data_IF_518021818313
#
_entry.id   IF_518021818313
#
_cell.length_a   1.000
_cell.length_b   1.000
_cell.length_c   1.000
_cell.angle_alpha   90.00
_cell.angle_beta   90.00
_cell.angle_gamma   90.00
#
_symmetry.space_group_name_H-M   'P 1'
#
loop_
_entity.id
_entity.type
_entity.pdbx_description
1 polymer ?
#
# COMPACT_ATOMS: atom_id res chain seq x y z
N UNK A 1 -58.98 41.10 -4.49
CA UNK A 1 -59.57 40.16 -5.37
C UNK A 1 -58.82 38.21 -5.24
N UNK A 2 -59.72 37.83 -4.14
CA UNK A 2 -59.91 36.45 -4.03
C UNK A 2 -58.71 35.90 -3.84
N UNK A 3 -58.02 35.07 -2.41
CA UNK A 3 -58.58 34.59 -1.41
C UNK A 3 -58.43 32.80 -1.85
N UNK A 4 -58.69 32.11 -0.80
CA UNK A 4 -57.23 30.87 -0.18
C UNK A 4 -57.92 29.64 -0.33
N UNK A 5 -57.11 28.53 -0.38
CA UNK A 5 -57.51 27.22 -0.33
C UNK A 5 -56.81 26.44 0.44
N UNK A 6 -57.04 26.31 2.30
CA UNK A 6 -57.78 25.31 3.21
C UNK A 6 -56.56 23.98 2.91
N UNK A 7 -55.95 24.02 4.18
CA UNK A 7 -55.17 22.83 4.84
C UNK A 7 -56.43 21.59 4.70
N UNK A 8 -56.00 20.15 4.80
CA UNK A 8 -56.71 19.26 5.46
C UNK A 8 -55.51 18.57 6.46
N UNK A 9 -56.00 18.68 7.85
CA UNK A 9 -55.21 17.46 8.62
C UNK A 9 -56.20 16.12 8.70
N UNK A 10 -55.02 15.14 8.52
CA UNK A 10 -56.14 13.28 8.75
C UNK A 10 -55.37 12.96 10.06
N UNK A 11 -56.01 12.59 10.99
CA UNK A 11 -55.97 12.16 12.12
C UNK A 11 -55.19 10.89 11.94
N UNK A 12 -54.67 10.67 13.39
CA UNK A 12 -54.40 9.22 13.67
C UNK A 12 -55.50 8.05 14.41
N UNK A 13 -55.16 7.05 13.83
CA UNK A 13 -55.80 5.93 14.28
C UNK A 13 -54.69 4.85 14.86
N UNK A 14 -55.08 4.77 16.61
CA UNK A 14 -54.58 3.71 17.14
C UNK A 14 -55.56 2.27 17.17
N UNK A 15 -55.14 1.13 16.49
CA UNK A 15 -55.82 0.04 17.64
C UNK A 15 -54.89 -0.61 18.13
N UNK A 16 -55.26 -1.08 19.56
CA UNK A 16 -55.09 -2.31 20.59
C UNK A 16 -54.75 -3.91 20.11
N UNK A 17 -54.11 -4.18 20.66
CA UNK A 17 -53.89 -5.78 21.39
C UNK A 17 -54.32 -6.64 20.57
N UNK A 18 -53.81 -8.26 20.46
CA UNK A 18 -54.28 -9.38 20.11
C UNK A 18 -53.44 -10.39 20.98
N UNK A 19 -53.32 -10.74 22.05
CA UNK A 19 -51.99 -11.71 22.08
C UNK A 19 -52.88 -12.85 22.32
N UNK A 20 -51.85 -13.83 21.46
CA UNK A 20 -51.94 -14.85 21.11
C UNK A 20 -51.40 -15.58 21.18
N UNK A 21 -50.70 -16.37 22.17
CA UNK A 21 -49.55 -17.82 22.42
C UNK A 21 -49.75 -18.48 21.36
N UNK A 22 -48.61 -18.91 20.61
CA UNK A 22 -48.84 -20.50 19.81
C UNK A 22 -47.23 -20.89 20.31
N UNK A 23 -47.10 -22.14 21.20
CA UNK A 23 -45.97 -22.73 21.13
C UNK A 23 -45.25 -23.30 19.92
N UNK A 24 -43.73 -22.90 20.21
CA UNK A 24 -43.03 -23.30 18.96
C UNK A 24 -42.39 -23.93 19.01
N UNK A 25 -42.78 -25.65 18.69
CA UNK A 25 -41.64 -26.60 18.60
C UNK A 25 -40.37 -25.98 17.58
N UNK A 26 -39.50 -26.07 18.44
CA UNK A 26 -37.57 -25.80 17.99
C UNK A 26 -37.23 -27.16 16.71
N UNK A 27 -36.80 -26.06 15.61
CA UNK A 27 -36.53 -26.84 14.40
C UNK A 27 -35.10 -25.86 14.86
N UNK A 28 -34.03 -26.41 15.03
CA UNK A 28 -32.45 -25.62 15.88
C UNK A 28 -32.14 -25.76 13.53
N UNK A 29 -31.86 -24.44 12.74
CA UNK A 29 -31.40 -24.61 11.88
C UNK A 29 -30.10 -23.92 12.34
N UNK A 30 -28.57 -24.63 12.73
CA UNK A 30 -27.83 -24.19 12.24
C UNK A 30 -27.55 -23.78 10.83
N UNK A 31 -28.06 -22.22 10.55
CA UNK A 31 -27.24 -21.13 9.49
C UNK A 31 -26.63 -20.56 10.60
N UNK A 32 -24.95 -21.13 10.10
CA UNK A 32 -24.07 -20.53 10.37
C UNK A 32 -23.82 -19.47 10.02
N UNK A 33 -23.20 -18.48 10.05
CA UNK A 33 -23.03 -17.22 9.08
C UNK A 33 -22.02 -17.30 8.13
N UNK A 34 -22.34 -17.53 7.02
CA UNK A 34 -21.91 -18.00 5.82
C UNK A 34 -21.00 -16.50 5.67
N UNK A 35 -19.47 -16.57 5.62
CA UNK A 35 -18.71 -15.36 5.43
C UNK A 35 -19.58 -14.93 3.59
N UNK A 36 -20.25 -13.90 4.08
CA UNK A 36 -19.99 -13.17 2.59
C UNK A 36 -18.48 -12.91 2.20
N UNK A 37 -17.56 -13.38 1.81
CA UNK A 37 -16.61 -12.60 1.19
C UNK A 37 -16.97 -12.36 -0.06
N UNK A 38 -17.48 -11.12 0.32
CA UNK A 38 -16.97 -10.30 -0.65
C UNK A 38 -16.17 -10.53 -1.90
N UNK A 39 -16.98 -10.84 -2.86
CA UNK A 39 -15.53 -11.06 -3.97
C UNK A 39 -15.17 -9.51 -4.98
N UNK A 40 -14.40 -8.68 -3.84
CA UNK A 40 -13.56 -7.71 -4.48
C UNK A 40 -12.85 -7.92 -5.11
N UNK A 41 -13.18 -8.15 -6.61
CA UNK A 41 -12.03 -8.16 -7.74
C UNK A 41 -10.87 -7.29 -7.57
N UNK A 42 -9.82 -7.24 -8.30
CA UNK A 42 -8.86 -6.39 -7.47
C UNK A 42 -8.99 -5.07 -7.79
N UNK A 43 -9.01 -4.08 -7.21
CA UNK A 43 -9.42 -2.40 -7.03
C UNK A 43 -8.84 -2.31 -8.63
N UNK A 44 -9.99 -1.89 -9.43
CA UNK A 44 -10.47 -1.02 -11.36
C UNK A 44 -8.72 -0.39 -11.08
N UNK A 45 -8.29 -0.20 -9.99
CA UNK A 45 -7.16 0.83 -10.30
C UNK A 45 -5.92 0.25 -10.66
N UNK A 46 -5.74 -0.81 -9.77
CA UNK A 46 -4.60 -1.41 -10.16
C UNK A 46 -4.17 -2.37 -11.52
N UNK A 47 -5.22 -3.08 -11.49
CA UNK A 47 -5.55 -3.16 -13.15
C UNK A 47 -5.02 -2.15 -14.23
N UNK A 48 -5.58 -1.21 -14.27
CA UNK A 48 -5.13 0.09 -15.04
C UNK A 48 -4.42 0.76 -15.20
N UNK A 49 -3.67 0.36 -13.52
CA UNK A 49 -1.99 1.08 -13.93
C UNK A 49 -1.13 0.02 -14.21
N UNK A 50 -1.07 -0.71 -14.23
CA UNK A 50 -0.24 -2.04 -14.73
C UNK A 50 -0.36 -2.25 -17.00
N UNK A 51 -1.97 -1.77 -16.85
CA UNK A 51 -1.95 -1.89 -18.47
C UNK A 51 -1.18 -0.23 -19.06
N UNK A 52 -1.43 0.40 -17.96
CA UNK A 52 -0.31 1.42 -18.65
C UNK A 52 0.74 1.66 -18.39
N UNK A 53 1.72 1.10 -17.45
CA UNK A 53 2.55 0.26 -17.21
C UNK A 53 3.52 -0.10 -18.82
N UNK A 54 2.64 -0.75 -19.05
CA UNK A 54 3.07 -1.83 -20.01
C UNK A 54 3.27 -0.94 -21.21
N UNK A 55 1.70 -0.24 -21.51
CA UNK A 55 1.13 0.67 -22.56
C UNK A 55 2.59 1.87 -22.89
N UNK A 56 3.38 2.43 -21.41
CA UNK A 56 4.40 3.47 -21.49
C UNK A 56 5.64 2.56 -22.32
N UNK A 57 5.82 1.65 -21.74
CA UNK A 57 7.28 1.21 -21.85
C UNK A 57 7.01 0.21 -23.30
N UNK A 58 5.75 -0.31 -24.61
CA UNK A 58 5.83 -1.26 -25.09
C UNK A 58 5.04 -1.13 -26.30
N UNK A 59 4.46 0.52 -26.25
CA UNK A 59 3.61 0.69 -27.22
C UNK A 59 4.28 1.45 -28.09
N UNK A 60 4.52 0.94 -29.45
CA UNK A 60 5.01 1.90 -30.72
C UNK A 60 4.41 2.91 -31.12
N UNK A 61 3.34 3.60 -30.40
CA UNK A 61 2.93 5.18 -30.55
C UNK A 61 3.80 5.47 -29.59
N UNK A 62 4.54 6.55 -29.84
CA UNK A 62 4.47 7.64 -28.68
C UNK A 62 3.58 8.62 -28.55
N UNK A 63 2.61 8.75 -28.94
CA UNK A 63 1.35 9.53 -28.25
C UNK A 63 0.64 9.02 -27.20
N UNK A 64 0.80 7.25 -27.22
CA UNK A 64 -0.09 6.40 -26.19
C UNK A 64 0.64 6.51 -25.30
N UNK A 65 2.16 6.05 -25.35
CA UNK A 65 3.34 6.25 -23.82
C UNK A 65 3.13 7.79 -23.53
N UNK A 66 3.37 8.99 -23.93
CA UNK A 66 2.69 10.17 -23.60
C UNK A 66 1.55 9.91 -22.67
N UNK A 67 0.70 9.71 -23.23
CA UNK A 67 -1.01 9.78 -22.55
C UNK A 67 -0.61 8.35 -21.80
N UNK A 68 0.13 7.42 -21.40
CA UNK A 68 -0.09 6.85 -19.86
C UNK A 68 0.95 7.04 -19.17
N UNK A 69 1.87 8.24 -19.55
CA UNK A 69 3.10 9.17 -18.33
C UNK A 69 2.27 10.00 -17.84
N UNK A 70 1.07 10.40 -18.60
CA UNK A 70 0.26 11.48 -17.89
C UNK A 70 -0.38 10.73 -17.13
N UNK A 71 -1.58 9.99 -17.27
CA UNK A 71 -2.19 9.31 -16.85
C UNK A 71 -2.12 8.75 -15.03
N UNK A 72 -0.35 7.96 -15.10
CA UNK A 72 0.46 7.45 -14.38
C UNK A 72 0.52 8.55 -13.41
N UNK A 73 1.53 9.86 -13.82
CA UNK A 73 1.27 10.82 -12.83
C UNK A 73 0.47 11.16 -12.29
N UNK A 74 -1.00 11.07 -12.69
CA UNK A 74 -1.83 11.92 -12.18
C UNK A 74 -3.01 10.86 -11.14
N UNK A 75 -2.26 9.58 -11.59
CA UNK A 75 -3.27 8.53 -10.40
C UNK A 75 -2.28 8.18 -9.16
N UNK A 76 -1.25 8.66 -8.91
CA UNK A 76 -0.41 9.25 -7.65
C UNK A 76 -0.02 7.61 -7.19
N UNK A 77 0.05 7.13 -8.04
CA UNK A 77 0.20 5.52 -7.37
C UNK A 77 2.40 4.95 -7.53
N UNK A 78 2.88 4.95 -6.77
CA UNK A 78 4.37 5.29 -6.29
C UNK A 78 4.74 3.75 -7.39
N UNK A 79 4.15 2.90 -7.74
CA UNK A 79 4.11 1.78 -8.34
C UNK A 79 4.69 2.21 -9.47
N UNK A 80 4.21 3.03 -10.45
CA UNK A 80 4.29 3.56 -11.74
C UNK A 80 5.97 3.90 -11.62
N UNK A 81 6.40 4.44 -11.16
CA UNK A 81 8.13 4.72 -10.69
C UNK A 81 9.01 4.26 -11.39
N UNK A 82 8.98 3.06 -11.24
CA UNK A 82 10.07 2.50 -12.08
C UNK A 82 9.87 2.31 -13.32
N UNK A 83 9.14 2.37 -13.87
CA UNK A 83 8.23 2.10 -15.45
C UNK A 83 8.61 3.59 -16.01
N UNK A 84 7.96 4.73 -15.36
CA UNK A 84 8.41 6.48 -15.33
C UNK A 84 9.53 6.51 -15.62
N UNK A 85 10.67 6.05 -14.42
CA UNK A 85 11.80 5.66 -15.02
C UNK A 85 13.03 5.63 -16.21
N UNK A 86 12.30 4.23 -16.39
CA UNK A 86 12.73 3.78 -17.55
C UNK A 86 12.64 4.62 -19.11
N UNK A 87 11.06 5.25 -18.91
CA UNK A 87 10.53 5.93 -19.51
C UNK A 87 11.31 7.74 -20.06
N UNK A 88 12.35 7.84 -19.01
CA UNK A 88 13.47 9.11 -19.31
C UNK A 88 14.60 8.68 -20.26
N UNK A 89 14.61 7.11 -20.73
CA UNK A 89 15.31 6.69 -22.06
C UNK A 89 14.62 6.49 -23.24
N UNK A 90 13.46 7.04 -23.12
CA UNK A 90 12.56 7.19 -24.46
C UNK A 90 13.23 7.50 -25.71
N UNK A 91 12.94 7.08 -26.75
CA UNK A 91 13.60 7.82 -28.05
C UNK A 91 13.37 9.01 -28.29
N UNK A 92 12.11 9.18 -27.88
CA UNK A 92 10.64 10.13 -27.86
C UNK A 92 11.06 11.58 -26.91
N UNK A 93 11.89 12.71 -27.43
CA UNK A 93 11.56 13.70 -26.54
C UNK A 93 10.78 14.01 -25.80
N UNK A 94 9.24 13.79 -25.92
CA UNK A 94 8.01 14.47 -25.60
C UNK A 94 7.41 13.48 -24.37
N UNK A 95 7.84 12.38 -24.78
CA UNK A 95 7.56 11.22 -23.38
C UNK A 95 8.65 11.34 -22.43
N UNK A 96 10.10 11.59 -23.02
CA UNK A 96 11.43 11.49 -21.60
C UNK A 96 10.55 12.99 -20.56
N UNK A 97 10.33 13.89 -21.39
CA UNK A 97 9.85 15.19 -20.73
C UNK A 97 8.41 15.52 -19.66
N UNK A 98 7.46 14.05 -20.35
CA UNK A 98 6.19 13.80 -19.40
C UNK A 98 6.53 12.88 -18.35
N UNK A 99 7.17 11.98 -18.59
CA UNK A 99 7.94 10.93 -17.42
C UNK A 99 8.35 11.86 -16.42
N UNK A 100 9.52 12.57 -16.70
CA UNK A 100 9.68 13.45 -15.72
C UNK A 100 8.87 14.44 -15.17
N UNK A 101 8.11 14.88 -15.70
CA UNK A 101 6.88 15.64 -15.22
C UNK A 101 6.57 14.84 -14.08
N UNK A 102 5.70 13.49 -14.28
CA UNK A 102 4.67 12.42 -14.05
C UNK A 102 5.79 12.15 -12.71
N UNK A 103 7.09 12.18 -12.52
CA UNK A 103 8.18 11.32 -11.83
C UNK A 103 7.87 12.52 -10.64
N UNK A 104 8.35 13.74 -10.52
CA UNK A 104 7.93 15.03 -10.52
C UNK A 104 6.47 15.05 -9.09
N UNK A 105 5.26 14.61 -9.94
CA UNK A 105 3.93 14.68 -9.38
C UNK A 105 4.00 13.76 -8.54
N UNK A 106 4.51 12.33 -8.71
CA UNK A 106 4.52 11.14 -7.89
C UNK A 106 5.29 11.80 -6.70
N UNK A 107 6.20 12.33 -6.00
CA UNK A 107 6.56 12.98 -5.33
C UNK A 107 7.96 11.85 -4.39
N UNK A 108 8.19 10.40 -5.18
CA UNK A 108 9.18 9.66 -4.88
C UNK A 108 10.96 10.04 -4.93
N UNK A 109 11.39 9.77 -4.20
CA UNK A 109 12.95 10.08 -4.12
C UNK A 109 14.02 9.58 -4.77
N UNK A 110 13.45 8.15 -4.81
CA UNK A 110 14.14 7.46 -5.64
C UNK A 110 14.08 7.73 -7.12
N UNK A 111 13.05 8.49 -7.59
CA UNK A 111 13.60 9.01 -9.19
C UNK A 111 14.73 9.74 -8.96
N UNK A 112 14.69 10.99 -8.02
CA UNK A 112 16.18 11.90 -8.04
C UNK A 112 17.20 11.48 -8.72
N UNK A 113 17.85 10.97 -8.35
CA UNK A 113 19.32 10.11 -9.14
C UNK A 113 18.89 9.79 -10.71
N UNK A 114 17.95 9.59 -11.31
CA UNK A 114 17.48 8.99 -12.41
C UNK A 114 17.34 10.50 -13.62
N UNK A 115 16.42 11.42 -12.49
CA UNK A 115 16.01 12.61 -13.02
C UNK A 115 17.41 13.41 -13.25
N UNK A 116 18.78 13.20 -12.36
CA UNK A 116 19.90 13.80 -12.48
C UNK A 116 20.85 13.17 -13.63
N UNK A 117 20.48 12.39 -13.69
CA UNK A 117 21.23 11.83 -15.22
C UNK A 117 20.73 11.54 -16.44
N UNK A 118 19.31 11.98 -16.14
CA UNK A 118 18.78 12.94 -17.56
C UNK A 118 19.60 14.21 -18.20
N UNK A 119 19.60 15.13 -16.60
CA UNK A 119 20.00 16.77 -16.50
C UNK A 119 21.38 16.44 -17.46
N UNK A 120 21.69 15.46 -17.14
CA UNK A 120 23.27 15.28 -17.89
C UNK A 120 23.59 15.07 -18.71
N UNK A 121 22.88 14.36 -19.24
CA UNK A 121 22.18 13.80 -20.59
C UNK A 121 22.09 14.19 -21.85
N UNK A 122 21.16 15.04 -21.01
CA UNK A 122 19.50 15.43 -21.88
C UNK A 122 20.30 16.78 -23.05
N UNK A 123 20.10 16.83 -24.35
CA UNK A 123 20.26 18.08 -25.32
C UNK A 123 19.15 19.00 -25.26
N UNK A 124 17.93 18.29 -24.85
CA UNK A 124 16.44 19.55 -25.37
C UNK A 124 16.46 20.57 -24.22
N UNK A 125 16.16 21.35 -24.12
CA UNK A 125 15.60 22.42 -23.11
C UNK A 125 14.50 22.14 -22.63
N UNK A 126 13.51 21.99 -23.34
CA UNK A 126 11.98 21.41 -23.29
C UNK A 126 12.37 19.88 -21.54
N UNK A 127 12.85 19.23 -22.31
CA UNK A 127 13.15 18.09 -21.53
C UNK A 127 13.83 18.24 -20.08
N UNK A 128 15.08 19.01 -20.30
CA UNK A 128 16.12 19.70 -19.12
C UNK A 128 14.76 20.70 -18.22
N UNK A 129 13.88 21.18 -18.81
CA UNK A 129 13.32 22.17 -18.12
C UNK A 129 12.01 21.59 -17.19
N UNK A 130 11.76 20.15 -17.49
CA UNK A 130 10.74 19.52 -16.76
C UNK A 130 11.68 18.64 -16.01
N UNK A 131 12.83 18.40 -16.40
CA UNK A 131 13.77 17.57 -15.29
C UNK A 131 14.40 18.15 -14.13
N UNK A 132 14.29 19.82 -14.26
CA UNK A 132 14.74 20.76 -13.30
C UNK A 132 13.11 20.62 -12.36
N UNK A 133 12.22 20.80 -13.11
CA UNK A 133 11.35 21.35 -12.12
C UNK A 133 10.28 20.12 -11.33
N UNK A 134 10.86 18.81 -11.98
CA UNK A 134 10.54 17.76 -11.34
C UNK A 134 11.59 17.24 -9.97
N UNK A 135 12.96 17.51 -10.09
CA UNK A 135 13.67 17.73 -8.90
C UNK A 135 13.51 19.05 -8.15
N UNK A 136 13.34 19.83 -8.47
CA UNK A 136 12.66 20.65 -7.34
C UNK A 136 11.60 20.41 -6.46
N UNK A 137 10.35 19.84 -7.00
CA UNK A 137 9.54 19.26 -6.75
C UNK A 137 9.73 18.69 -5.41
N UNK A 138 10.74 17.40 -5.96
CA UNK A 138 11.13 16.62 -5.53
C UNK A 138 11.87 16.62 -4.05
N UNK A 139 12.93 17.77 -3.82
CA UNK A 139 13.83 18.51 -3.03
C UNK A 139 12.50 19.20 -2.21
N UNK A 140 11.54 19.61 -2.33
CA UNK A 140 10.40 19.91 -1.56
C UNK A 140 9.15 19.45 -0.90
N UNK A 141 9.04 17.96 -1.46
CA UNK A 141 8.52 17.03 -1.35
C UNK A 141 9.43 16.22 -0.13
N UNK A 142 10.68 16.49 -0.28
CA UNK A 142 11.58 15.79 0.98
C UNK A 142 11.93 16.82 1.70
N UNK A 143 12.20 17.55 1.62
CA UNK A 143 12.28 18.82 3.09
C UNK A 143 10.98 18.45 3.48
N UNK A 144 9.85 18.69 3.30
CA UNK A 144 8.37 18.78 3.98
C UNK A 144 8.44 17.44 5.12
N UNK A 145 8.47 15.98 3.90
CA UNK A 145 8.46 14.87 5.09
C UNK A 145 9.64 14.77 5.76
N UNK A 146 10.99 15.16 5.50
CA UNK A 146 12.25 15.62 6.61
C UNK A 146 11.97 16.26 7.75
N UNK A 147 10.74 17.41 7.37
CA UNK A 147 10.35 18.51 8.54
C UNK A 147 8.72 17.87 9.48
N UNK A 148 8.26 17.10 8.59
CA UNK A 148 7.33 16.34 9.43
C UNK A 148 7.33 15.06 10.04
N UNK A 149 8.74 14.20 9.72
CA UNK A 149 9.32 13.62 10.66
C UNK A 149 9.85 13.83 11.52
N UNK A 150 10.87 14.86 11.59
CA UNK A 150 10.96 15.65 12.78
C UNK A 150 10.10 15.76 13.79
N UNK A 151 9.03 16.77 13.49
CA UNK A 151 8.05 16.94 14.03
C UNK A 151 7.23 15.56 14.92
N UNK A 152 7.27 14.57 14.54
CA UNK A 152 6.52 13.17 14.52
C UNK A 152 7.88 12.18 15.61
N UNK A 153 9.12 12.86 15.21
CA UNK A 153 10.41 12.40 16.46
C UNK A 153 9.63 12.96 17.94
N UNK A 154 9.55 13.79 17.66
CA UNK A 154 9.39 14.65 19.27
C UNK A 154 8.20 14.33 20.17
N UNK A 155 7.19 13.47 19.70
CA UNK A 155 6.17 12.44 20.06
C UNK A 155 6.20 11.04 20.06
N UNK A 156 6.83 10.45 19.43
CA UNK A 156 7.85 9.27 18.78
C UNK A 156 8.15 8.69 20.01
N UNK A 157 7.98 7.86 20.83
CA UNK A 157 8.52 6.94 22.05
C UNK A 157 8.81 5.29 21.11
N UNK A 158 8.50 5.52 20.18
CA UNK A 158 9.15 3.86 19.78
C UNK A 158 9.77 4.25 18.49
N UNK A 159 11.27 3.09 18.06
CA UNK A 159 11.87 3.49 16.68
C UNK A 159 11.92 2.24 16.39
N UNK A 160 11.14 2.13 14.99
CA UNK A 160 11.51 0.71 14.33
C UNK A 160 12.45 1.09 13.44
N UNK A 161 13.14 -0.18 13.58
CA UNK A 161 13.97 -0.78 12.31
C UNK A 161 13.75 -1.61 11.09
N UNK A 162 13.79 -1.43 10.33
CA UNK A 162 13.33 -2.89 9.04
C UNK A 162 14.31 -3.27 8.67
N UNK A 163 14.24 -4.67 8.63
CA UNK A 163 15.11 -5.72 8.36
C UNK A 163 14.89 -5.87 6.69
N UNK A 164 15.54 -6.66 6.37
CA UNK A 164 15.51 -7.56 5.13
C UNK A 164 14.07 -8.96 5.25
N UNK A 165 13.34 -8.42 4.62
CA UNK A 165 11.82 -9.45 4.13
C UNK A 165 12.74 -10.69 2.80
N UNK A 166 12.67 -12.40 3.34
CA UNK A 166 13.22 -12.47 2.71
C UNK A 166 12.02 -13.74 1.95
N UNK A 167 12.37 -14.38 0.89
CA UNK A 167 11.46 -15.91 0.58
C UNK A 167 12.46 -17.13 1.54
N UNK A 168 11.81 -18.29 1.62
CA UNK A 168 11.99 -18.72 1.90
C UNK A 168 12.52 -20.13 0.95
N UNK A 169 12.28 -19.95 -0.71
CA UNK A 169 12.87 -20.93 -1.38
C UNK A 169 13.20 -19.89 -2.64
N UNK A 170 13.68 -20.42 -3.69
CA UNK A 170 14.05 -19.32 -5.22
C UNK A 170 12.95 -18.67 -5.93
N UNK A 171 11.51 -19.32 -5.55
CA UNK A 171 10.58 -18.56 -6.36
C UNK A 171 9.89 -17.72 -5.54
N UNK A 172 10.16 -17.37 -4.74
CA UNK A 172 10.18 -16.07 -3.93
C UNK A 172 10.87 -15.06 -4.14
N UNK A 173 10.85 -14.54 -5.08
CA UNK A 173 11.36 -13.15 -5.59
C UNK A 173 11.23 -11.78 -4.62
N UNK A 174 12.38 -10.76 -4.84
CA UNK A 174 12.69 -10.08 -4.21
C UNK A 174 11.27 -8.89 -4.07
N UNK A 175 10.74 -8.86 -5.13
CA UNK A 175 9.33 -7.92 -5.55
C UNK A 175 8.32 -8.48 -4.20
N UNK A 176 7.95 -9.64 -3.72
CA UNK A 176 7.06 -10.29 -3.10
C UNK A 176 7.75 -10.00 -1.59
N UNK A 177 9.28 -9.83 -1.16
CA UNK A 177 9.66 -9.13 0.14
C UNK A 177 9.28 -7.85 0.16
N UNK A 178 9.53 -7.26 -0.94
CA UNK A 178 8.96 -5.11 -0.60
C UNK A 178 7.81 -5.41 -0.24
N UNK A 179 6.87 -5.94 -1.07
CA UNK A 179 5.19 -5.83 -0.76
C UNK A 179 5.17 -6.19 0.52
N UNK A 180 5.72 -6.78 1.60
CA UNK A 180 5.54 -7.37 3.03
C UNK A 180 6.00 -5.86 3.55
N UNK A 181 6.93 -5.55 2.90
CA UNK A 181 7.86 -4.34 3.88
C UNK A 181 6.65 -3.33 3.84
N UNK A 182 6.68 -3.17 2.43
CA UNK A 182 5.98 -1.58 2.32
C UNK A 182 4.62 -1.50 3.29
N UNK A 183 3.97 -2.73 3.00
CA UNK A 183 2.93 -2.73 4.31
C UNK A 183 2.63 -2.11 5.06
N UNK A 184 4.17 -3.02 5.77
CA UNK A 184 3.99 -2.90 7.35
C UNK A 184 4.67 -1.59 7.72
N UNK A 185 5.70 -0.76 7.05
CA UNK A 185 6.26 0.32 6.82
C UNK A 185 4.92 1.14 7.22
N UNK A 186 3.97 1.56 5.71
CA UNK A 186 3.00 2.03 5.81
C UNK A 186 1.90 2.11 6.96
N UNK A 187 1.58 0.78 7.73
CA UNK A 187 1.23 0.61 8.71
C UNK A 187 1.04 1.11 10.11
N UNK A 188 2.42 0.84 10.32
CA UNK A 188 3.18 1.32 11.70
C UNK A 188 3.49 2.82 12.02
N UNK A 189 3.90 3.09 10.52
CA UNK A 189 4.04 4.77 10.36
C UNK A 189 2.76 5.79 10.57
N UNK A 190 1.47 4.79 10.53
CA UNK A 190 0.25 5.92 11.08
C UNK A 190 0.37 5.98 12.17
N UNK A 191 0.86 5.06 13.43
CA UNK A 191 1.14 4.80 14.84
C UNK A 191 1.89 6.71 15.15
N UNK A 192 1.26 7.49 15.85
CA UNK A 192 1.99 8.37 16.31
C UNK A 192 3.23 8.36 17.35
N UNK A 193 3.31 7.20 17.94
CA UNK A 193 4.03 6.55 18.98
C UNK A 193 4.98 6.54 18.30
N UNK A 194 4.99 5.40 17.33
CA UNK A 194 6.08 5.31 15.90
C UNK A 194 7.08 6.18 15.53
N UNK A 195 8.19 6.12 15.33
CA UNK A 195 9.07 6.60 13.72
C UNK A 195 10.17 5.81 13.16
N UNK A 196 9.98 5.92 12.19
CA UNK A 196 11.02 4.73 11.27
C UNK A 196 12.31 5.57 10.42
N UNK A 197 12.36 6.80 11.49
CA UNK A 197 13.42 7.56 10.57
C UNK A 197 14.24 8.34 11.98
N UNK A 198 15.96 7.84 12.38
CA UNK A 198 16.35 8.55 13.32
C UNK A 198 16.84 9.46 12.57
N UNK A 199 17.30 10.62 12.70
CA UNK A 199 18.27 11.79 12.48
C UNK A 199 19.95 11.36 13.32
N UNK A 200 21.05 11.57 12.03
CA UNK A 200 22.11 10.97 12.43
C UNK A 200 22.76 11.07 13.75
N UNK A 201 22.11 12.24 14.37
CA UNK A 201 22.37 12.28 15.93
C UNK A 201 21.96 11.65 16.77
N UNK A 202 20.85 11.14 16.44
CA UNK A 202 19.33 10.59 17.36
C UNK A 202 20.02 8.85 17.13
N UNK A 203 20.40 8.38 15.85
CA UNK A 203 20.97 7.16 15.82
C UNK A 203 22.66 7.14 16.96
N UNK A 204 23.47 7.86 16.39
CA UNK A 204 24.71 7.90 17.79
C UNK A 204 24.42 7.89 19.31
N UNK A 205 23.56 8.84 19.70
CA UNK A 205 22.94 8.64 20.92
C UNK A 205 21.86 8.22 21.08
N UNK A 206 21.30 6.47 20.66
CA UNK A 206 20.02 6.13 20.10
C UNK A 206 19.50 6.02 22.10
N UNK A 207 20.65 4.72 23.00
CA UNK A 207 20.54 4.63 24.04
C UNK A 207 19.59 5.78 25.22
N UNK A 208 20.46 6.94 24.77
CA UNK A 208 19.99 8.60 25.34
C UNK A 208 18.73 8.96 25.04
N UNK A 209 18.48 9.02 23.95
CA UNK A 209 17.14 9.37 23.59
C UNK A 209 15.77 9.13 24.08
N UNK A 210 15.54 7.55 25.27
CA UNK A 210 14.59 7.64 25.93
C UNK A 210 13.63 6.67 25.24
N UNK A 211 13.99 6.25 23.82
CA UNK A 211 13.12 5.33 23.15
C UNK A 211 13.13 4.12 23.32
N UNK A 212 12.35 3.54 23.03
CA UNK A 212 12.38 2.16 22.95
C UNK A 212 12.87 2.04 21.73
N UNK A 213 13.91 0.59 21.05
CA UNK A 213 14.16 0.52 19.79
C UNK A 213 13.53 -1.17 19.93
N UNK A 214 12.81 -1.18 18.54
CA UNK A 214 12.73 -2.70 17.71
C UNK A 214 13.02 -2.71 16.33
N UNK A 215 13.55 -3.72 16.32
CA UNK A 215 14.04 -4.33 14.69
C UNK A 215 12.97 -5.50 14.23
N UNK A 216 12.88 -4.98 13.03
CA UNK A 216 11.46 -6.21 12.55
C UNK A 216 12.06 -6.56 11.19
N UNK A 217 11.90 -8.25 10.98
CA UNK A 217 12.43 -8.97 10.32
C UNK A 217 11.09 -9.85 10.00
N UNK A 218 11.82 -10.28 8.94
CA UNK A 218 10.70 -11.58 8.52
C UNK A 218 10.79 -12.16 7.16
N UNK A 219 10.67 -13.33 6.92
CA UNK A 219 10.25 -13.95 5.64
C UNK A 219 9.17 -14.72 5.57
N UNK A 220 8.76 -15.00 3.61
CA UNK A 220 7.59 -15.37 3.37
C UNK A 220 8.19 -16.87 3.31
N UNK A 221 7.08 -17.75 4.02
CA UNK A 221 7.46 -18.93 4.04
C UNK A 221 6.69 -20.15 3.37
N UNK A 222 5.50 -19.60 2.78
CA UNK A 222 4.72 -20.06 1.77
C UNK A 222 4.24 -18.76 0.98
N UNK A 223 4.30 -19.28 -0.64
CA UNK A 223 3.95 -18.85 -1.92
C UNK A 223 3.50 -19.42 -3.02
N UNK A 224 2.04 -19.74 -2.89
CA UNK A 224 2.24 -21.12 -3.83
C UNK A 224 0.77 -21.07 -4.29
N UNK A 225 0.83 -21.49 -6.01
CA UNK A 225 -0.88 -21.61 -6.73
C UNK A 225 -1.16 -23.25 -6.57
N UNK A 226 -2.31 -23.73 -6.10
CA UNK A 226 -2.91 -24.51 -6.18
C UNK A 226 -4.11 -24.25 -7.31
N UNK A 227 -4.54 -25.68 -8.57
CA UNK A 227 -5.39 -26.00 -9.24
C UNK A 227 -6.83 -25.87 -8.10
N UNK A 228 -7.78 -25.02 -8.55
CA UNK A 228 -9.35 -25.31 -7.74
C UNK A 228 -10.56 -25.49 -8.51
N UNK A 229 -10.89 -26.55 -9.62
CA UNK A 229 -12.05 -26.56 -9.49
C UNK A 229 -12.19 -25.38 -11.12
N UNK A 230 -11.06 -25.56 -11.95
CA UNK A 230 -10.50 -24.36 -13.01
C UNK A 230 -10.86 -23.29 -12.72
N UNK A 231 -10.38 -22.92 -11.48
CA UNK A 231 -9.97 -21.66 -10.74
C UNK A 231 -8.40 -22.13 -10.45
N UNK A 232 -7.90 -20.76 -9.80
CA UNK A 232 -6.15 -21.02 -8.80
C UNK A 232 -6.53 -20.68 -7.45
N UNK A 233 -5.95 -21.48 -6.62
CA UNK A 233 -6.12 -21.08 -5.21
C UNK A 233 -4.67 -20.45 -4.88
N UNK A 234 -4.34 -19.51 -4.48
CA UNK A 234 -2.73 -18.67 -4.31
C UNK A 234 -2.87 -19.01 -2.64
N UNK A 235 -1.85 -19.09 -1.93
CA UNK A 235 -1.52 -19.59 -0.51
C UNK A 235 -0.68 -18.84 -0.50
N UNK A 236 -0.69 -17.99 0.70
CA UNK A 236 0.64 -17.49 1.06
C UNK A 236 0.80 -17.24 2.69
N UNK A 237 1.79 -17.46 3.48
CA UNK A 237 2.14 -17.52 5.06
C UNK A 237 3.75 -16.50 4.76
N UNK A 238 3.56 -15.36 6.30
CA UNK A 238 4.35 -14.43 6.23
C UNK A 238 4.44 -14.72 7.91
N UNK A 239 5.54 -14.58 7.91
CA UNK A 239 6.38 -15.11 9.63
C UNK A 239 7.50 -13.63 9.27
N UNK A 240 6.82 -13.13 10.77
CA UNK A 240 7.45 -11.71 11.62
C UNK A 240 8.27 -12.00 12.78
N UNK A 241 8.86 -11.25 12.96
CA UNK A 241 9.78 -11.46 14.33
C UNK A 241 10.41 -9.79 14.22
N UNK A 242 9.81 -9.62 15.55
CA UNK A 242 10.47 -8.55 16.36
C UNK A 242 11.73 -8.66 17.36
N UNK A 243 11.97 -8.17 17.14
CA UNK A 243 13.79 -8.15 18.22
C UNK A 243 13.96 -6.98 18.71
N UNK A 244 14.49 -6.64 20.02
CA UNK A 244 14.93 -5.35 20.48
C UNK A 244 16.22 -4.66 19.85
N UNK A 245 16.28 -3.27 19.54
CA UNK A 245 17.07 -2.34 18.63
C UNK A 245 17.87 -1.78 19.94
N UNK A 246 19.56 -1.97 20.13
CA UNK A 246 20.26 -2.63 19.08
C UNK A 246 20.58 -4.01 19.48
N UNK A 247 20.11 -4.43 20.42
CA UNK A 247 20.31 -5.87 20.88
C UNK A 247 20.31 -6.79 20.31
N UNK A 248 19.22 -6.71 19.22
CA UNK A 248 18.78 -7.95 18.61
C UNK A 248 18.34 -8.54 19.27
N UNK A 249 17.93 -8.91 20.52
CA UNK A 249 17.30 -9.99 21.51
C UNK A 249 15.85 -10.09 20.79
N UNK A 250 15.83 -10.96 20.46
CA UNK A 250 13.89 -11.62 19.99
C UNK A 250 13.22 -11.42 21.53
N UNK A 251 11.68 -11.07 20.86
CA UNK A 251 11.28 -9.97 21.33
C UNK A 251 9.66 -10.92 21.57
N UNK A 252 9.15 -11.22 20.43
CA UNK A 252 8.19 -11.49 19.85
C UNK A 252 8.23 -12.16 18.28
N UNK A 253 7.50 -13.19 18.14
CA UNK A 253 7.04 -13.30 16.62
C UNK A 253 5.52 -13.70 16.07
N UNK A 254 5.59 -13.01 15.35
CA UNK A 254 4.23 -12.75 14.98
C UNK A 254 3.88 -14.17 13.27
N UNK A 255 2.68 -14.25 13.14
CA UNK A 255 2.64 -15.19 11.98
C UNK A 255 1.27 -14.73 10.99
N UNK A 256 1.30 -14.58 9.94
CA UNK A 256 -0.31 -14.55 8.88
C UNK A 256 -0.37 -15.17 7.81
N UNK A 257 -1.31 -15.95 7.51
CA UNK A 257 -1.13 -16.32 5.88
C UNK A 257 -3.06 -16.39 5.42
N UNK A 258 -2.87 -15.82 4.42
CA UNK A 258 -3.79 -15.97 3.40
C UNK A 258 -4.42 -17.34 2.74
N UNK A 259 -5.18 -16.95 1.80
CA UNK A 259 -6.08 -17.76 0.63
C UNK A 259 -6.68 -17.24 -0.01
N UNK A 260 -6.21 -16.82 -1.33
CA UNK A 260 -7.47 -16.52 -2.36
C UNK A 260 -7.47 -17.11 -3.53
N UNK A 261 -8.90 -16.97 -4.37
CA UNK A 261 -9.39 -17.71 -5.75
C UNK A 261 -8.85 -16.81 -6.77
N UNK A 262 -8.27 -17.01 -7.51
CA UNK A 262 -8.68 -16.42 -8.89
C UNK A 262 -8.33 -17.07 -10.27
N UNK A 263 -8.35 -16.63 -11.05
CA UNK A 263 -8.16 -17.31 -12.56
C UNK A 263 -7.28 -18.27 -12.99
N UNK A 264 -7.10 -19.03 -13.86
CA UNK A 264 -6.09 -19.83 -14.37
C UNK A 264 -5.20 -18.86 -14.93
N UNK A 265 -5.24 -17.89 -15.49
CA UNK A 265 -4.52 -17.48 -16.16
C UNK A 265 -3.27 -16.63 -15.60
N UNK A 266 -1.81 -16.37 -15.93
CA UNK A 266 -0.52 -16.31 -15.41
C UNK A 266 -0.50 -14.78 -14.46
N UNK A 267 -1.19 -13.80 -15.24
CA UNK A 267 -2.18 -12.72 -14.55
C UNK A 267 -2.81 -12.44 -13.74
N UNK A 268 -3.66 -13.52 -13.56
CA UNK A 268 -4.94 -13.59 -12.25
C UNK A 268 -3.60 -13.89 -11.05
N UNK A 269 -3.29 -15.18 -11.48
CA UNK A 269 -2.30 -15.74 -9.87
C UNK A 269 -0.89 -14.56 -9.62
N UNK A 270 -0.39 -13.65 -10.33
CA UNK A 270 0.48 -13.17 -9.98
C UNK A 270 -0.70 -11.43 -8.88
N UNK A 271 -1.67 -11.05 -9.84
CA UNK A 271 -2.50 -10.19 -8.77
C UNK A 271 -2.57 -11.10 -7.86
N UNK A 272 -3.01 -12.40 -7.67
CA UNK A 272 -3.41 -12.70 -6.13
C UNK A 272 -2.50 -12.97 -5.62
N UNK A 273 -1.26 -13.10 -6.02
CA UNK A 273 0.24 -13.89 -4.94
C UNK A 273 0.70 -12.13 -4.30
N UNK A 274 0.14 -10.87 -5.17
CA UNK A 274 0.53 -10.03 -4.38
C UNK A 274 -0.65 -9.34 -3.30
N UNK A 275 -2.04 -9.54 -3.70
CA UNK A 275 -2.98 -9.40 -2.56
C UNK A 275 -3.12 -10.48 -1.53
N UNK A 276 -2.41 -12.02 -1.66
CA UNK A 276 -2.05 -12.73 -0.90
C UNK A 276 -1.08 -12.15 0.09
N UNK A 277 -0.13 -11.30 -0.27
CA UNK A 277 1.16 -10.90 0.50
C UNK A 277 0.62 -9.57 0.86
N UNK A 278 -0.40 -8.98 0.72
CA UNK A 278 -1.07 -8.10 1.52
C UNK A 278 -1.52 -7.87 2.54
N UNK A 279 -2.69 -8.81 2.16
CA UNK A 279 -4.03 -9.15 3.27
C UNK A 279 -2.63 -10.07 4.35
N UNK A 280 -1.87 -10.84 3.75
CA UNK A 280 -1.16 -11.45 5.40
C UNK A 280 -0.09 -10.22 6.20
N UNK A 281 0.49 -9.16 5.49
CA UNK A 281 1.20 -8.01 5.88
C UNK A 281 0.47 -7.46 7.06
N UNK A 282 -1.17 -6.91 6.07
CA UNK A 282 -1.90 -6.30 6.99
C UNK A 282 -2.22 -6.72 8.08
N UNK A 283 -2.18 -8.37 8.07
CA UNK A 283 -2.83 -8.71 9.42
C UNK A 283 -1.68 -8.88 10.58
N UNK A 284 -0.53 -9.22 10.01
CA UNK A 284 0.80 -9.22 10.79
C UNK A 284 1.03 -7.59 11.17
N UNK A 285 0.52 -6.65 10.59
CA UNK A 285 0.51 -5.06 11.04
C UNK A 285 -0.74 -4.77 12.41
N UNK A 286 -1.33 -5.01 12.32
CA UNK A 286 -2.25 -5.10 13.20
C UNK A 286 -1.85 -5.57 14.46
N UNK A 287 -1.62 -7.11 14.65
CA UNK A 287 -0.62 -7.75 15.64
C UNK A 287 0.57 -6.60 15.98
N UNK A 288 1.12 -6.43 15.06
CA UNK A 288 2.54 -5.43 15.67
C UNK A 288 1.65 -3.89 16.26
N UNK A 289 0.34 -3.37 15.75
CA UNK A 289 -0.05 -2.33 16.25
C UNK A 289 -0.56 -2.48 17.90
N UNK A 290 -0.85 -3.76 17.84
CA UNK A 290 -1.35 -4.06 19.43
C UNK A 290 -0.21 -3.88 20.35
N UNK A 291 0.56 -4.54 19.78
CA UNK A 291 1.39 -5.06 20.44
C UNK A 291 2.32 -3.43 21.00
N UNK A 292 2.52 -2.81 19.93
CA UNK A 292 3.42 -1.30 20.16
C UNK A 292 2.44 -0.41 21.04
N UNK A 293 1.40 -0.36 20.81
CA UNK A 293 0.11 0.15 21.89
C UNK A 293 0.80 0.02 23.21
N UNK A 294 0.74 -1.14 23.20
CA UNK A 294 1.01 -1.97 24.61
C UNK A 294 2.91 -1.53 25.71
N UNK A 295 3.45 -1.39 24.48
CA UNK A 295 4.54 -0.81 24.46
C UNK A 295 4.94 0.92 25.03
N UNK A 296 3.85 1.59 24.02
CA UNK A 296 4.68 2.96 23.99
C UNK A 296 3.32 3.62 25.29
N UNK A 297 2.75 2.83 25.72
CA UNK A 297 1.63 3.52 27.55
C UNK A 297 2.24 4.09 28.34
#
# INVERSE_FOLDING_TARGET
MTAPHQRRRGRASLVRLGLVGVLAIGVSHLAGPWPSSAWAGPPANKVKVEELRKALIEDSNFKVRVQAAIVLGRLGDVGAVPALIKALEDTNKTVRAIAAQALGQLGDGSAAEPLQGLLRREADPFVKGQADKALATLRTAMANSAATAATANKKAKIYLSFGPFTGTNKTIGPDAARVIHDVLQRELSKLQLVTTTLSPADQKSFPKTGMLGFFIDGNITRLDDSPSGGSSETSCDVKVLVARWPSKSIILWTNAGASLQSGSRPRDKESARHDCLEASAGQVAEDLTKFFKLQGG
#
